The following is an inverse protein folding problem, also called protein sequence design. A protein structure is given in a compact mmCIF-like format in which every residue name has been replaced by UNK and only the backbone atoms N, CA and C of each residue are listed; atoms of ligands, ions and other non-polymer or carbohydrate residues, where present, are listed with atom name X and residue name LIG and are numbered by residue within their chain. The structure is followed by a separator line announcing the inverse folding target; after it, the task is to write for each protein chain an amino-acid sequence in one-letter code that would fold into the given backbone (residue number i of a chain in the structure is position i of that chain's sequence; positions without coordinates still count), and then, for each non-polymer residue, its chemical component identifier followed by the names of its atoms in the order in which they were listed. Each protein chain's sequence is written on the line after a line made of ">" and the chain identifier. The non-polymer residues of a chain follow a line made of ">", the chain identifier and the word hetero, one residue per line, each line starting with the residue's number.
data_IF_839414024603
#
_entry.id   IF_839414024603
#
_cell.length_a   1.000
_cell.length_b   1.000
_cell.length_c   1.000
_cell.angle_alpha   90.00
_cell.angle_beta   90.00
_cell.angle_gamma   90.00
#
_symmetry.space_group_name_H-M   'P 1'
#
loop_
_entity.id
_entity.type
_entity.pdbx_description
1 polymer ?
#
# COMPACT_ATOMS: atom_id res chain seq x y z
N UNK A 1 21.56 -3.52 54.66
CA UNK A 1 20.81 -4.29 53.69
C UNK A 1 19.82 -4.27 53.03
N UNK A 2 19.62 -3.52 51.84
CA UNK A 2 18.68 -2.78 51.31
C UNK A 2 17.69 -3.56 50.88
N UNK A 3 16.40 -4.17 50.77
CA UNK A 3 15.16 -4.20 50.66
C UNK A 3 15.47 -4.66 49.30
N UNK A 4 15.77 -6.35 48.66
CA UNK A 4 15.66 -6.62 47.70
C UNK A 4 14.37 -7.19 46.67
N UNK A 5 13.62 -6.77 48.11
CA UNK A 5 11.64 -7.01 47.30
C UNK A 5 10.89 -5.72 46.79
N UNK A 6 11.72 -4.69 46.82
CA UNK A 6 11.61 -3.41 46.05
C UNK A 6 11.92 -3.19 44.52
N UNK A 7 13.16 -4.15 43.93
CA UNK A 7 13.55 -4.07 42.97
C UNK A 7 12.68 -5.36 42.33
N UNK A 8 12.15 -6.47 42.69
CA UNK A 8 11.06 -7.49 42.16
C UNK A 8 9.80 -6.43 41.26
N UNK A 9 9.46 -5.98 42.10
CA UNK A 9 8.15 -4.87 41.67
C UNK A 9 9.03 -3.98 40.43
N UNK A 10 9.79 -3.84 40.41
CA UNK A 10 10.19 -3.01 39.17
C UNK A 10 10.52 -3.66 38.09
N UNK A 11 10.85 -5.06 38.19
CA UNK A 11 10.80 -5.61 36.94
C UNK A 11 9.84 -6.06 36.81
N UNK A 12 9.24 -6.57 37.34
CA UNK A 12 7.74 -7.45 37.05
C UNK A 12 6.79 -6.70 36.32
N UNK A 13 6.48 -5.46 36.92
CA UNK A 13 5.76 -4.17 36.37
C UNK A 13 6.09 -4.23 35.01
N UNK A 14 6.55 -3.86 34.15
CA UNK A 14 7.03 -4.16 32.93
C UNK A 14 6.66 -5.06 32.05
N UNK A 15 6.88 -6.02 32.50
CA UNK A 15 7.03 -7.79 32.07
C UNK A 15 5.53 -7.92 31.70
N UNK A 16 3.94 -7.30 32.76
CA UNK A 16 2.66 -7.72 33.04
C UNK A 16 2.18 -6.86 31.84
N UNK A 17 2.69 -5.80 31.40
CA UNK A 17 2.11 -4.51 30.50
C UNK A 17 2.16 -5.36 28.89
N UNK A 18 3.10 -6.33 28.74
CA UNK A 18 3.52 -6.70 27.22
C UNK A 18 2.63 -8.02 27.46
N UNK A 19 2.08 -8.72 28.34
CA UNK A 19 1.28 -9.55 28.64
C UNK A 19 -0.20 -9.68 28.06
N UNK A 20 -0.50 -8.17 28.23
CA UNK A 20 -2.11 -7.68 27.95
C UNK A 20 -2.34 -6.63 26.92
N UNK A 21 -0.71 -6.76 25.83
CA UNK A 21 -1.57 -6.73 24.52
C UNK A 21 -1.74 -7.92 24.12
N UNK A 22 -3.42 -7.50 23.18
CA UNK A 22 -4.05 -8.48 22.58
C UNK A 22 -2.81 -9.10 21.42
N UNK A 23 -2.31 -10.15 21.00
CA UNK A 23 -1.32 -10.92 20.11
C UNK A 23 -1.60 -10.12 18.97
N UNK A 24 -1.35 -8.86 18.55
CA UNK A 24 -1.39 -8.22 17.26
C UNK A 24 -1.78 -9.07 16.33
N UNK A 25 -3.30 -8.65 16.46
CA UNK A 25 -3.98 -9.72 15.27
C UNK A 25 -3.84 -9.49 13.72
N UNK A 26 -2.85 -10.40 13.14
CA UNK A 26 -2.85 -9.94 11.78
C UNK A 26 -3.88 -9.26 11.13
N UNK A 27 -3.42 -8.42 10.70
CA UNK A 27 -5.01 -8.26 10.20
C UNK A 27 -5.61 -9.20 9.52
N UNK A 28 -7.28 -9.47 9.59
CA UNK A 28 -7.68 -10.98 8.64
C UNK A 28 -7.39 -10.11 7.37
N UNK A 29 -6.48 -10.73 6.51
CA UNK A 29 -6.15 -9.92 5.24
C UNK A 29 -7.22 -10.30 4.29
N UNK A 30 -8.43 -9.45 4.16
CA UNK A 30 -9.31 -9.24 3.33
C UNK A 30 -8.60 -9.31 2.02
N UNK A 31 -7.32 -9.33 1.06
CA UNK A 31 -7.30 -9.30 -0.35
C UNK A 31 -7.71 -10.20 -0.94
N UNK A 32 -8.20 -9.67 -1.96
CA UNK A 32 -8.78 -10.67 -3.08
C UNK A 32 -7.69 -11.06 -3.91
N UNK A 33 -7.65 -12.15 -4.41
CA UNK A 33 -6.71 -12.71 -5.16
C UNK A 33 -7.18 -13.54 -6.38
N UNK A 34 -6.36 -13.63 -7.54
CA UNK A 34 -6.98 -14.29 -8.51
C UNK A 34 -6.34 -16.23 -7.97
N UNK A 35 -6.79 -16.82 -8.68
CA UNK A 35 -6.90 -18.09 -8.30
C UNK A 35 -5.53 -19.11 -8.44
N UNK A 36 -4.33 -18.12 -9.35
CA UNK A 36 -3.23 -18.60 -9.10
C UNK A 36 -2.40 -17.89 -8.30
N UNK A 37 -3.15 -16.82 -7.46
CA UNK A 37 -2.20 -15.80 -6.96
C UNK A 37 -1.13 -14.92 -7.39
N UNK A 38 -1.18 -15.07 -8.99
CA UNK A 38 -0.57 -13.90 -9.30
C UNK A 38 -0.44 -12.19 -9.47
N UNK A 39 -2.03 -12.07 -8.90
CA UNK A 39 -2.39 -10.92 -8.20
C UNK A 39 -3.40 -11.07 -7.14
N UNK A 40 -3.01 -10.15 -6.00
CA UNK A 40 -3.66 -10.10 -4.69
C UNK A 40 -3.76 -8.72 -4.65
N UNK A 41 -5.21 -8.07 -4.50
CA UNK A 41 -5.15 -6.74 -4.35
C UNK A 41 -6.38 -6.43 -3.13
N UNK A 42 -6.59 -5.26 -2.19
CA UNK A 42 -6.94 -4.76 -1.43
C UNK A 42 -7.81 -3.30 -1.91
N UNK A 43 -8.74 -3.11 -1.86
CA UNK A 43 -9.65 -1.70 -1.48
C UNK A 43 -9.59 -1.47 -0.31
N UNK A 44 -9.80 0.14 -0.17
CA UNK A 44 -9.59 0.60 0.77
C UNK A 44 -11.23 1.11 1.26
N UNK A 45 -11.75 1.36 2.37
CA UNK A 45 -12.93 1.34 2.34
C UNK A 45 -13.62 2.97 3.03
N UNK A 46 -12.34 3.41 3.07
CA UNK A 46 -11.99 4.90 4.41
C UNK A 46 -12.57 6.20 3.41
N UNK A 47 -12.48 5.86 1.98
CA UNK A 47 -12.93 6.96 0.95
C UNK A 47 -13.37 6.84 -0.65
N UNK A 48 -14.26 7.47 -1.01
CA UNK A 48 -14.63 7.48 -2.00
C UNK A 48 -14.85 8.51 -3.47
N UNK A 49 -14.12 8.62 -4.55
CA UNK A 49 -14.01 9.51 -5.12
C UNK A 49 -15.63 9.23 -6.36
N UNK A 50 -15.83 10.38 -6.98
CA UNK A 50 -17.09 10.08 -7.99
C UNK A 50 -16.33 10.05 -8.88
N UNK A 51 -17.17 9.35 -9.70
CA UNK A 51 -16.94 9.68 -11.59
C UNK A 51 -16.87 11.03 -12.25
N UNK A 52 -15.92 10.76 -12.86
CA UNK A 52 -15.45 12.65 -13.83
C UNK A 52 -14.87 13.23 -12.84
N UNK A 53 -14.59 13.32 -11.50
CA UNK A 53 -13.96 14.27 -10.62
C UNK A 53 -12.60 14.62 -10.48
N UNK A 54 -11.84 15.52 -10.66
CA UNK A 54 -11.10 15.91 -10.64
C UNK A 54 -9.80 15.20 -9.69
N UNK A 55 -10.16 14.23 -8.92
CA UNK A 55 -9.40 13.63 -8.52
C UNK A 55 -8.82 12.29 -9.55
N UNK A 56 -10.22 11.79 -10.16
CA UNK A 56 -10.21 10.51 -11.08
C UNK A 56 -9.26 10.64 -12.09
N UNK A 57 -9.29 12.02 -12.62
CA UNK A 57 -8.50 12.67 -13.99
C UNK A 57 -7.11 12.88 -13.35
N UNK A 58 -6.40 13.22 -12.51
CA UNK A 58 -5.09 12.86 -11.27
C UNK A 58 -4.68 11.80 -10.94
N UNK A 59 -5.86 11.02 -11.13
CA UNK A 59 -5.17 9.23 -10.94
C UNK A 59 -5.19 8.42 -11.81
N UNK A 60 -6.03 9.04 -12.90
CA UNK A 60 -5.51 8.27 -14.34
C UNK A 60 -4.25 9.04 -15.45
N UNK A 61 -4.23 10.20 -14.98
CA UNK A 61 -2.50 10.82 -15.46
C UNK A 61 -1.37 10.50 -14.72
N UNK A 62 -1.77 10.27 -13.32
CA UNK A 62 -0.31 9.85 -12.48
C UNK A 62 -0.19 8.28 -12.45
N UNK A 63 -0.85 6.79 -12.59
CA UNK A 63 -0.61 5.85 -13.41
C UNK A 63 -0.18 5.72 -14.72
N UNK A 64 -0.93 6.60 -15.63
CA UNK A 64 -0.23 6.91 -16.82
C UNK A 64 1.10 6.62 -17.02
N UNK A 65 1.29 8.04 -15.89
CA UNK A 65 2.71 8.63 -16.26
C UNK A 65 3.95 7.30 -15.67
N UNK A 66 3.41 6.12 -14.71
CA UNK A 66 4.13 5.34 -14.58
C UNK A 66 4.12 4.24 -15.53
N UNK A 67 2.99 4.09 -16.48
CA UNK A 67 3.18 3.13 -18.00
C UNK A 67 4.02 3.97 -19.46
N UNK A 68 3.80 4.85 -19.17
CA UNK A 68 5.01 5.96 -20.11
C UNK A 68 6.19 5.64 -20.02
N UNK A 69 6.84 5.10 -21.51
CA UNK A 69 8.28 4.40 -21.48
C UNK A 69 9.11 5.72 -21.26
N UNK A 70 9.01 5.99 -19.58
CA UNK A 70 9.83 6.83 -18.87
C UNK A 70 10.81 6.52 -18.83
N UNK A 71 12.02 7.10 -20.17
CA UNK A 71 13.51 6.58 -19.91
C UNK A 71 14.25 6.58 -18.89
N UNK A 72 14.01 7.67 -17.59
CA UNK A 72 14.33 7.76 -16.20
C UNK A 72 13.80 6.33 -15.23
N UNK A 73 12.79 6.00 -15.23
CA UNK A 73 12.93 4.71 -14.21
C UNK A 73 13.76 3.78 -14.57
N UNK A 74 14.63 3.75 -14.14
CA UNK A 74 15.40 2.32 -14.77
C UNK A 74 15.54 1.17 -13.52
N UNK A 75 15.22 1.64 -12.08
CA UNK A 75 15.64 0.87 -11.39
C UNK A 75 14.57 0.60 -10.39
N UNK A 76 13.65 0.06 -11.36
CA UNK A 76 12.23 -0.64 -10.45
C UNK A 76 11.14 0.29 -9.90
N UNK A 77 11.49 1.27 -9.30
CA UNK A 77 10.71 1.78 -8.40
C UNK A 77 10.42 3.14 -8.84
N UNK A 78 8.88 3.45 -8.65
CA UNK A 78 8.12 4.59 -8.87
C UNK A 78 7.16 5.38 -7.71
N UNK A 79 7.49 7.40 -7.54
CA UNK A 79 6.66 6.97 -6.69
C UNK A 79 6.72 8.76 -7.16
N UNK A 80 5.39 8.63 -7.12
CA UNK A 80 4.89 10.31 -7.64
C UNK A 80 3.46 11.37 -7.22
N UNK A 81 3.13 12.19 -7.40
CA UNK A 81 2.03 12.79 -7.01
C UNK A 81 1.33 13.42 -8.05
N UNK A 82 0.12 13.74 -7.78
CA UNK A 82 -0.72 14.54 -9.09
C UNK A 82 -1.77 15.42 -8.38
N UNK A 83 -1.23 16.65 -8.86
CA UNK A 83 -3.05 17.46 -8.25
C UNK A 83 -2.62 18.64 -6.99
N UNK A 84 -3.65 19.18 -6.37
CA UNK A 84 -3.24 19.85 -5.16
C UNK A 84 -4.83 19.19 -4.43
N UNK A 85 -4.62 19.48 -3.22
CA UNK A 85 -5.55 19.27 -2.07
C UNK A 85 -6.89 20.26 -2.58
N UNK A 86 -8.08 19.73 -2.70
CA UNK A 86 -8.48 18.11 -2.20
C UNK A 86 -8.48 17.11 -2.95
N UNK A 87 -7.84 17.23 -4.19
CA UNK A 87 -8.09 16.29 -5.57
C UNK A 87 -6.34 16.24 -5.57
N UNK A 88 -5.72 15.97 -4.77
CA UNK A 88 -4.09 15.29 -4.73
C UNK A 88 -4.20 13.72 -4.99
N UNK A 89 -3.80 13.29 -5.60
CA UNK A 89 -3.12 11.41 -5.49
C UNK A 89 -1.39 11.17 -5.21
N UNK A 90 -1.33 10.47 -4.65
CA UNK A 90 -0.06 9.72 -4.77
C UNK A 90 -0.04 8.57 -4.79
N UNK A 91 1.04 8.10 -5.65
CA UNK A 91 1.42 6.49 -6.12
C UNK A 91 2.54 6.15 -5.77
N UNK A 92 2.62 4.99 -5.48
CA UNK A 92 4.15 4.14 -5.29
C UNK A 92 4.21 2.77 -6.20
N UNK A 93 5.31 2.27 -7.19
CA UNK A 93 5.18 0.99 -7.47
C UNK A 93 6.95 0.64 -7.13
N UNK A 94 6.70 -0.74 -7.09
CA UNK A 94 8.00 -1.51 -6.70
C UNK A 94 8.07 -2.50 -7.70
N UNK A 95 9.19 -2.81 -8.14
CA UNK A 95 9.60 -3.93 -9.48
C UNK A 95 10.15 -5.21 -8.55
N UNK A 96 10.17 -6.73 -8.55
CA UNK A 96 11.05 -7.42 -8.21
C UNK A 96 12.49 -6.91 -8.07
N UNK A 97 13.60 -7.01 -7.40
CA UNK A 97 14.84 -7.11 -8.37
C UNK A 97 15.53 -7.18 -9.20
N UNK A 98 15.04 -8.72 -9.59
CA UNK A 98 15.45 -9.65 -10.26
C UNK A 98 14.87 -9.63 -12.14
N UNK A 99 13.57 -8.93 -11.76
CA UNK A 99 12.13 -8.69 -13.31
C UNK A 99 13.45 -7.68 -14.36
N UNK A 100 13.30 -8.13 -15.30
CA UNK A 100 13.57 -7.14 -16.46
C UNK A 100 12.95 -5.69 -16.17
N UNK A 101 13.39 -4.43 -16.74
CA UNK A 101 12.62 -3.71 -17.13
C UNK A 101 11.32 -3.45 -17.77
N UNK A 102 11.29 -4.21 -18.77
CA UNK A 102 10.50 -4.56 -19.63
C UNK A 102 9.01 -5.42 -18.79
N UNK A 103 9.34 -6.65 -17.59
CA UNK A 103 8.35 -6.95 -17.10
C UNK A 103 8.15 -6.53 -15.86
N UNK A 104 8.88 -5.49 -15.22
CA UNK A 104 8.53 -4.31 -14.64
C UNK A 104 7.62 -3.68 -15.22
N UNK A 105 7.65 -2.92 -16.09
CA UNK A 105 6.51 -1.94 -16.75
C UNK A 105 5.20 -3.02 -17.30
N UNK A 106 5.36 -3.89 -17.53
CA UNK A 106 4.00 -4.60 -17.60
C UNK A 106 3.77 -4.77 -16.67
N UNK A 107 4.06 -5.31 -15.08
CA UNK A 107 3.61 -5.77 -14.08
C UNK A 107 2.64 -4.13 -13.64
N UNK A 108 3.81 -3.37 -13.62
CA UNK A 108 3.23 -1.92 -13.11
C UNK A 108 1.81 -1.62 -14.02
N UNK A 109 1.78 -1.59 -14.99
CA UNK A 109 0.75 -1.24 -16.22
C UNK A 109 -0.09 -2.05 -15.61
N UNK A 110 -0.11 -3.44 -16.16
CA UNK A 110 -1.59 -4.45 -15.56
C UNK A 110 -1.82 -4.01 -13.98
N UNK A 111 -1.08 -4.21 -13.07
CA UNK A 111 -1.66 -3.84 -11.84
C UNK A 111 -2.29 -2.58 -11.81
N UNK A 112 -2.08 -1.40 -12.27
CA UNK A 112 -2.93 -0.49 -12.24
C UNK A 112 -4.46 -0.55 -12.67
N UNK A 113 -4.74 -1.20 -14.00
CA UNK A 113 -5.78 -1.68 -14.52
C UNK A 113 -6.61 -2.53 -13.62
N UNK A 114 -5.98 -3.39 -12.72
CA UNK A 114 -6.16 -4.47 -11.88
C UNK A 114 -7.50 -3.46 -10.95
N UNK A 115 -6.59 -2.64 -10.57
CA UNK A 115 -6.84 -1.46 -9.15
C UNK A 115 -8.05 -1.01 -9.73
N UNK A 116 -8.29 0.01 -11.12
CA UNK A 116 -9.18 0.44 -11.84
C UNK A 116 -10.16 -0.68 -11.76
N UNK A 117 -10.40 -1.80 -12.02
CA UNK A 117 -11.51 -2.89 -12.18
C UNK A 117 -12.26 -3.16 -11.03
N UNK A 118 -11.35 -3.16 -10.50
CA UNK A 118 -11.88 -4.08 -8.99
C UNK A 118 -11.70 -3.47 -7.89
N UNK A 119 -11.33 -2.53 -7.80
CA UNK A 119 -11.38 -1.33 -6.76
C UNK A 119 -12.22 0.16 -7.24
N UNK A 120 -12.91 -0.03 -8.10
CA UNK A 120 -13.71 1.19 -8.55
C UNK A 120 -14.31 2.50 -7.22
N UNK A 121 -13.74 3.78 -7.75
CA UNK A 121 -14.66 4.73 -7.30
C UNK A 121 -13.94 4.86 -5.26
N UNK A 122 -13.17 3.73 -5.56
CA UNK A 122 -12.37 3.90 -3.88
C UNK A 122 -10.73 4.76 -3.83
N UNK A 123 -10.65 5.70 -3.08
CA UNK A 123 -9.43 6.61 -2.64
C UNK A 123 -8.05 6.13 -2.94
N UNK A 124 -8.39 4.74 -2.06
CA UNK A 124 -7.12 3.72 -2.09
C UNK A 124 -7.33 2.40 -2.24
N UNK A 125 -6.02 2.08 -3.05
CA UNK A 125 -6.07 0.72 -2.95
C UNK A 125 -4.74 0.51 -3.71
N UNK A 126 -4.13 -1.01 -2.76
CA UNK A 126 -3.08 -1.88 -3.18
C UNK A 126 -3.11 -3.15 -3.51
N UNK A 127 -2.36 -3.50 -4.52
CA UNK A 127 -1.76 -4.50 -5.08
C UNK A 127 -0.38 -5.27 -5.30
#
# INVERSE_FOLDING_TARGET
>A
MGSSRLLIFFIVIPIILDLVAPPAVAQIDDGVCTYTADFCWRCSNIGTYNDGSIYQENLNNLLSSFSSNNTQINYGFYNSSMGQDPNKVNAIALCRGDASLNDCHTCVNESSVILFKNCSNQDEAII
#
